data_IF_363466326849
#
_entry.id   IF_363466326849
#
_cell.length_a   1.000
_cell.length_b   1.000
_cell.length_c   1.000
_cell.angle_alpha   90.00
_cell.angle_beta   90.00
_cell.angle_gamma   90.00
#
_symmetry.space_group_name_H-M   'P 1'
#
loop_
_entity.id
_entity.type
_entity.pdbx_description
1 polymer ?
#
# COMPACT_ATOMS: atom_id res chain seq x y z
N UNK A 1 -12.87 -18.69 -11.01
CA UNK A 1 -12.58 -18.62 -9.86
C UNK A 1 -11.80 -17.62 -9.24
N UNK A 2 -12.26 -16.91 -7.87
CA UNK A 2 -11.07 -15.88 -8.15
C UNK A 2 -9.88 -16.39 -6.89
N UNK A 3 -8.45 -15.96 -7.13
CA UNK A 3 -7.37 -16.29 -5.92
C UNK A 3 -7.58 -15.26 -5.22
N UNK A 4 -7.34 -15.44 -3.80
CA UNK A 4 -7.16 -14.45 -2.87
C UNK A 4 -6.00 -13.22 -3.30
N UNK A 5 -6.13 -12.39 -2.94
CA UNK A 5 -5.69 -11.05 -3.19
C UNK A 5 -5.37 -10.10 -1.85
N UNK A 6 -3.89 -10.45 -1.73
CA UNK A 6 -3.75 -9.38 -0.74
C UNK A 6 -3.59 -7.99 -0.61
N UNK A 7 -4.48 -7.23 0.57
CA UNK A 7 -4.65 -6.00 0.17
C UNK A 7 -3.73 -5.07 1.60
N UNK A 8 -3.47 -4.10 0.73
CA UNK A 8 -2.00 -3.21 1.74
C UNK A 8 -0.92 -3.64 1.23
N UNK A 9 -0.10 -2.57 1.63
CA UNK A 9 0.45 -2.64 3.19
C UNK A 9 -0.40 -1.91 4.48
N UNK A 10 -0.43 -2.74 5.36
CA UNK A 10 -1.05 -2.08 6.99
C UNK A 10 0.09 -2.16 7.22
N UNK A 11 -0.36 -1.11 8.54
CA UNK A 11 0.93 -1.06 9.67
C UNK A 11 0.25 -2.19 11.02
N UNK A 12 1.18 -3.39 11.55
CA UNK A 12 0.74 -3.61 12.77
C UNK A 12 0.56 -2.95 14.27
N UNK A 13 -0.43 -2.45 14.55
CA UNK A 13 -0.86 -1.91 16.05
C UNK A 13 -0.79 -2.75 17.47
N UNK A 14 -1.21 -4.12 16.82
CA UNK A 14 -1.04 -5.17 18.10
C UNK A 14 -0.63 -6.20 17.94
N UNK A 15 0.12 -7.54 18.69
CA UNK A 15 0.33 -8.87 18.20
C UNK A 15 0.12 -9.62 19.43
N UNK A 16 -0.43 -10.53 19.35
CA UNK A 16 -0.64 -11.78 19.82
C UNK A 16 -0.26 -12.90 19.66
N UNK A 17 1.24 -13.29 19.90
CA UNK A 17 1.81 -14.17 19.75
C UNK A 17 1.30 -15.83 19.96
N UNK A 18 1.02 -15.70 21.07
CA UNK A 18 0.02 -17.17 21.39
C UNK A 18 -1.18 -17.94 20.94
N UNK A 19 -1.54 -16.46 20.13
CA UNK A 19 -2.55 -16.63 19.35
C UNK A 19 -2.46 -16.71 18.13
N UNK A 20 -1.36 -16.52 17.66
CA UNK A 20 -1.11 -15.87 16.13
C UNK A 20 -2.01 -15.11 15.65
N UNK A 21 -2.26 -13.81 16.47
CA UNK A 21 -3.28 -12.95 15.49
C UNK A 21 -2.28 -11.86 15.82
N UNK A 22 -2.68 -10.76 14.77
CA UNK A 22 -2.44 -9.59 14.53
C UNK A 22 -3.59 -8.59 14.38
N UNK A 23 -3.45 -7.37 15.24
CA UNK A 23 -3.87 -6.12 14.62
C UNK A 23 -3.55 -5.62 13.87
N UNK A 24 -4.16 -4.86 12.88
CA UNK A 24 -3.63 -3.85 12.13
C UNK A 24 -4.37 -2.18 11.67
N UNK A 25 -3.48 -1.40 11.26
CA UNK A 25 -4.05 -0.06 11.22
C UNK A 25 -4.81 -0.33 9.52
N UNK A 26 -6.18 0.45 10.13
CA UNK A 26 -7.51 0.57 8.69
C UNK A 26 -7.83 1.47 8.31
N UNK A 27 -7.13 2.53 8.44
CA UNK A 27 -7.90 3.55 8.42
C UNK A 27 -8.94 3.75 6.86
N UNK A 28 -8.64 2.79 5.99
CA UNK A 28 -9.32 3.05 4.90
C UNK A 28 -10.79 1.99 5.18
N UNK A 29 -10.93 1.34 5.86
CA UNK A 29 -11.37 0.68 6.55
C UNK A 29 -11.96 0.68 7.84
N UNK A 30 -12.54 1.55 8.80
CA UNK A 30 -13.13 1.59 10.11
C UNK A 30 -13.98 0.52 10.29
N UNK A 31 -15.28 0.13 9.49
CA UNK A 31 -16.27 -0.95 9.82
C UNK A 31 -15.64 -2.58 9.64
N UNK A 32 -14.56 -2.52 9.47
CA UNK A 32 -13.36 -3.92 9.36
C UNK A 32 -13.02 -3.97 10.91
N UNK A 33 -13.36 -5.61 10.92
CA UNK A 33 -12.69 -5.80 12.55
C UNK A 33 -10.97 -6.23 12.48
N UNK A 34 -10.22 -5.24 12.91
CA UNK A 34 -8.78 -4.62 12.26
C UNK A 34 -7.85 -6.01 12.73
N UNK A 35 -8.32 -7.52 13.14
CA UNK A 35 -7.49 -8.38 14.07
C UNK A 35 -7.95 -9.79 13.45
N UNK A 36 -6.53 -10.09 12.75
CA UNK A 36 -6.20 -11.35 11.81
C UNK A 36 -5.76 -12.56 12.13
N UNK A 37 -5.54 -13.52 11.66
CA UNK A 37 -4.58 -14.62 11.88
C UNK A 37 -3.64 -14.63 10.82
N UNK A 38 -2.28 -15.20 11.39
CA UNK A 38 -1.40 -15.02 10.39
C UNK A 38 -1.53 -15.33 9.54
N UNK A 39 -2.48 -16.74 9.30
CA UNK A 39 -2.51 -17.20 7.75
C UNK A 39 -3.25 -16.31 6.48
N UNK A 40 -3.98 -15.22 7.11
CA UNK A 40 -4.16 -14.33 6.42
C UNK A 40 -3.42 -13.11 5.90
N UNK A 41 -2.25 -13.24 6.61
CA UNK A 41 -1.17 -12.37 6.55
C UNK A 41 -0.10 -12.57 5.54
N UNK A 42 0.69 -11.95 5.01
CA UNK A 42 1.76 -11.84 4.41
C UNK A 42 2.32 -10.38 4.44
N UNK A 43 3.78 -11.18 5.15
CA UNK A 43 4.62 -9.63 5.42
C UNK A 43 4.90 -8.93 3.97
N UNK A 44 4.53 -7.63 3.83
CA UNK A 44 5.18 -6.93 3.00
C UNK A 44 6.36 -6.62 2.50
N UNK A 45 7.27 -6.67 1.61
CA UNK A 45 8.30 -6.32 0.96
C UNK A 45 8.16 -5.92 0.15
N UNK A 46 9.26 -4.64 0.30
CA UNK A 46 9.48 -3.32 -0.46
C UNK A 46 9.54 -3.82 -2.14
N UNK A 47 9.54 -3.11 -3.32
CA UNK A 47 10.19 -3.67 -4.40
C UNK A 47 11.25 -3.86 -4.50
N UNK A 48 12.57 -4.44 -4.79
CA UNK A 48 13.95 -4.29 -5.36
C UNK A 48 14.30 -4.12 -6.96
N UNK A 49 14.35 -2.52 -7.07
CA UNK A 49 14.05 -2.29 -8.21
C UNK A 49 15.44 -2.57 -9.24
N UNK A 50 16.42 -2.75 -8.65
CA UNK A 50 17.42 -3.70 -9.21
C UNK A 50 17.39 -5.02 -10.00
N UNK A 51 16.55 -5.60 -9.02
CA UNK A 51 16.12 -7.23 -9.53
C UNK A 51 14.78 -7.43 -10.02
N UNK A 52 13.78 -6.34 -10.43
CA UNK A 52 12.48 -6.49 -10.46
C UNK A 52 12.18 -5.25 -11.07
N UNK A 53 12.67 -4.58 -12.28
CA UNK A 53 12.31 -3.11 -12.90
C UNK A 53 11.35 -3.55 -13.48
N UNK A 54 10.64 -4.43 -14.09
CA UNK A 54 9.17 -4.15 -14.83
C UNK A 54 7.92 -4.49 -13.54
N UNK A 55 8.24 -4.20 -12.35
CA UNK A 55 7.14 -4.12 -10.75
C UNK A 55 7.80 -2.88 -10.83
N UNK A 56 8.20 -1.92 -11.01
CA UNK A 56 7.87 -0.66 -10.78
C UNK A 56 7.24 0.13 -11.70
N UNK A 57 6.36 1.08 -11.30
CA UNK A 57 4.89 1.88 -11.96
C UNK A 57 5.80 2.87 -12.99
N UNK A 58 5.87 2.58 -13.71
CA UNK A 58 6.20 3.92 -14.58
C UNK A 58 5.33 4.84 -14.24
N UNK A 59 5.36 6.19 -14.13
CA UNK A 59 5.04 7.30 -13.55
C UNK A 59 3.99 7.78 -15.16
N UNK A 60 3.27 8.32 -15.32
CA UNK A 60 3.12 9.22 -16.67
C UNK A 60 3.68 10.45 -16.79
N UNK A 61 4.62 10.38 -18.09
CA UNK A 61 5.77 11.63 -18.36
C UNK A 61 4.25 12.81 -17.84
N UNK A 62 5.35 13.93 -17.41
CA UNK A 62 4.16 15.09 -17.66
C UNK A 62 3.84 15.58 -18.63
N UNK A 63 2.35 15.99 -18.53
CA UNK A 63 1.55 16.47 -18.72
C UNK A 63 1.32 17.93 -19.70
N UNK A 64 2.09 18.03 -20.46
CA UNK A 64 1.78 19.53 -21.06
C UNK A 64 0.67 19.92 -21.72
N UNK A 65 -0.17 20.60 -21.12
CA UNK A 65 -1.34 21.34 -21.81
C UNK A 65 -1.49 21.71 -23.44
N UNK A 66 -2.51 21.68 -24.04
CA UNK A 66 -2.24 22.53 -25.57
C UNK A 66 -1.90 23.99 -25.01
N UNK A 67 -2.26 24.64 -23.95
CA UNK A 67 -1.57 25.77 -23.65
C UNK A 67 -0.55 26.01 -23.24
N UNK A 68 0.71 24.78 -23.33
CA UNK A 68 1.89 24.89 -22.25
C UNK A 68 2.07 25.05 -21.08
N UNK A 69 1.01 24.59 -20.48
CA UNK A 69 1.65 24.99 -19.10
C UNK A 69 2.03 23.17 -18.62
N UNK A 70 2.66 23.12 -17.66
CA UNK A 70 3.43 21.97 -17.20
C UNK A 70 2.96 21.83 -15.72
N UNK A 71 2.90 20.21 -15.83
CA UNK A 71 2.31 20.02 -14.53
C UNK A 71 3.15 20.07 -13.10
N UNK A 72 2.71 20.43 -12.08
CA UNK A 72 3.73 20.86 -11.14
C UNK A 72 3.34 19.92 -9.94
N UNK A 73 4.63 19.42 -8.82
CA UNK A 73 4.50 18.35 -8.00
C UNK A 73 4.23 18.91 -6.63
N UNK A 74 3.48 18.98 -6.16
CA UNK A 74 2.84 19.15 -4.75
C UNK A 74 3.50 18.58 -3.82
N UNK A 75 4.33 19.55 -3.55
CA UNK A 75 5.83 18.99 -2.31
C UNK A 75 5.17 18.56 -0.81
N UNK A 76 3.68 19.82 -0.52
CA UNK A 76 3.17 19.24 0.65
C UNK A 76 1.82 19.90 0.49
N UNK A 77 1.02 19.53 1.33
CA UNK A 77 -0.26 20.57 1.83
C UNK A 77 0.25 20.87 2.99
N UNK A 78 -0.39 22.03 3.56
CA UNK A 78 -0.08 22.99 4.51
C UNK A 78 -1.57 22.72 5.18
N UNK A 79 -1.95 22.69 6.26
CA UNK A 79 -3.09 22.75 7.10
C UNK A 79 -2.98 24.06 7.94
#
# INVERSE_FOLDING_TARGET
>A
KFMPRYDGPYTVINVFPNRSVYTLDLPNSPNMFPSFHTSLLSKYNTNDNDLFPGRVRTHPGTIVTENGEVEWWVDRIID
#
